data_IF_120346826015
#
_entry.id   IF_120346826015
#
_cell.length_a   1.000
_cell.length_b   1.000
_cell.length_c   1.000
_cell.angle_alpha   90.00
_cell.angle_beta   90.00
_cell.angle_gamma   90.00
#
_symmetry.space_group_name_H-M   'P 1'
#
loop_
_entity.id
_entity.type
_entity.pdbx_description
1 polymer ?
#
# COMPACT_ATOMS: atom_id res chain seq x y z
N UNK A 1 19.72 34.04 -37.74
CA UNK A 1 19.09 33.09 -37.34
C UNK A 1 20.08 32.71 -35.89
N UNK A 2 20.40 32.40 -35.04
CA UNK A 2 21.16 31.85 -33.92
C UNK A 2 21.81 30.18 -35.22
N UNK A 3 22.58 30.06 -35.12
CA UNK A 3 23.29 28.89 -35.50
C UNK A 3 23.38 28.08 -34.08
N UNK A 4 22.61 27.34 -34.10
CA UNK A 4 22.61 26.05 -33.32
C UNK A 4 24.34 26.15 -32.70
N UNK A 5 23.78 25.82 -31.31
CA UNK A 5 25.43 26.28 -31.11
C UNK A 5 25.86 24.74 -30.42
N UNK A 6 26.96 24.34 -30.66
CA UNK A 6 27.41 23.30 -30.84
C UNK A 6 26.89 22.01 -29.74
N UNK A 7 26.79 22.72 -28.58
CA UNK A 7 26.19 21.48 -27.41
C UNK A 7 24.75 21.40 -28.01
N UNK A 8 24.04 22.53 -28.31
CA UNK A 8 22.34 21.70 -28.81
C UNK A 8 22.32 20.72 -29.72
N UNK A 9 23.85 20.75 -30.86
CA UNK A 9 23.50 19.94 -31.65
C UNK A 9 23.70 18.48 -30.74
N UNK A 10 24.88 18.56 -30.05
CA UNK A 10 25.63 17.18 -29.40
C UNK A 10 24.30 16.48 -28.87
N UNK A 11 23.40 17.46 -27.74
CA UNK A 11 22.18 17.01 -26.99
C UNK A 11 21.50 16.75 -28.26
N UNK A 12 20.99 17.21 -29.00
CA UNK A 12 19.65 16.83 -30.17
C UNK A 12 20.16 15.05 -30.81
N UNK A 13 21.68 15.27 -31.05
CA UNK A 13 22.24 13.86 -31.59
C UNK A 13 21.71 12.53 -30.55
N UNK A 14 22.37 13.02 -28.65
CA UNK A 14 22.04 12.14 -27.94
C UNK A 14 20.76 11.68 -27.91
N UNK A 15 19.82 12.36 -27.97
CA UNK A 15 18.51 12.56 -27.38
C UNK A 15 17.68 11.76 -29.29
N UNK A 16 18.41 11.43 -30.37
CA UNK A 16 17.82 10.99 -31.20
C UNK A 16 18.41 9.54 -31.31
N UNK A 17 19.91 9.51 -30.45
CA UNK A 17 20.27 7.73 -30.23
C UNK A 17 19.68 7.27 -29.52
N UNK A 18 19.50 7.77 -28.50
CA UNK A 18 19.29 7.04 -27.45
C UNK A 18 17.17 7.37 -27.19
N UNK A 19 16.75 7.26 -28.26
CA UNK A 19 15.40 7.88 -28.36
C UNK A 19 14.52 6.85 -27.36
N UNK A 20 13.26 7.16 -27.17
CA UNK A 20 12.48 6.35 -26.21
C UNK A 20 12.03 5.19 -27.06
N UNK A 21 11.93 3.79 -26.61
CA UNK A 21 11.24 2.66 -27.09
C UNK A 21 9.67 2.40 -26.76
N UNK A 22 9.16 2.64 -27.23
CA UNK A 22 7.91 1.79 -27.41
C UNK A 22 7.30 0.93 -26.32
N UNK A 23 8.12 -0.07 -27.29
CA UNK A 23 8.10 -2.00 -27.28
C UNK A 23 9.21 -2.35 -26.78
N UNK A 24 9.20 -3.47 -26.26
CA UNK A 24 8.07 -4.04 -25.44
C UNK A 24 7.07 -3.18 -24.48
N UNK A 25 6.03 -3.35 -24.35
CA UNK A 25 5.23 -3.07 -22.94
C UNK A 25 6.12 -2.89 -21.72
N UNK A 26 5.78 -2.00 -20.75
CA UNK A 26 5.90 -2.12 -19.84
C UNK A 26 5.37 -3.10 -18.80
N UNK A 27 4.41 -3.87 -19.36
CA UNK A 27 3.92 -4.38 -18.28
C UNK A 27 4.12 -5.98 -18.83
N UNK A 28 4.75 -6.23 -19.79
CA UNK A 28 5.60 -7.25 -20.25
C UNK A 28 6.43 -8.37 -19.02
N UNK A 29 6.39 -9.48 -19.01
CA UNK A 29 7.44 -10.21 -17.75
C UNK A 29 9.06 -9.53 -18.00
N UNK A 30 9.47 -9.48 -19.51
CA UNK A 30 10.47 -8.87 -19.61
C UNK A 30 11.20 -7.58 -19.13
N UNK A 31 9.70 -6.69 -19.54
CA UNK A 31 10.12 -5.32 -18.88
C UNK A 31 10.62 -5.07 -17.36
N UNK A 32 9.57 -5.71 -16.71
CA UNK A 32 9.23 -6.17 -15.24
C UNK A 32 10.34 -6.73 -14.62
N UNK A 33 11.08 -8.01 -14.80
CA UNK A 33 12.29 -8.20 -14.90
C UNK A 33 13.43 -7.41 -14.99
N UNK A 34 13.73 -6.66 -16.03
CA UNK A 34 14.58 -6.00 -15.96
C UNK A 34 14.32 -4.79 -15.28
N UNK A 35 13.40 -3.97 -14.94
CA UNK A 35 13.63 -3.33 -14.23
C UNK A 35 13.57 -3.26 -12.72
N UNK A 36 12.75 -4.34 -12.74
CA UNK A 36 12.09 -4.51 -10.99
C UNK A 36 12.28 -5.48 -10.48
N UNK A 37 13.14 -6.67 -11.17
CA UNK A 37 13.43 -8.21 -10.97
C UNK A 37 12.77 -9.15 -10.80
N UNK A 38 11.51 -8.84 -10.98
CA UNK A 38 10.38 -9.83 -11.25
C UNK A 38 9.05 -9.23 -11.53
N UNK A 39 8.03 -10.01 -12.28
CA UNK A 39 6.74 -9.58 -12.15
C UNK A 39 6.19 -9.54 -11.23
N UNK A 40 5.20 -7.94 -11.21
CA UNK A 40 4.58 -7.63 -9.66
C UNK A 40 3.46 -7.24 -10.17
N UNK A 41 2.24 -7.50 -9.28
CA UNK A 41 0.96 -6.93 -9.67
C UNK A 41 0.12 -7.85 -9.21
N UNK A 42 -1.24 -7.58 -9.18
CA UNK A 42 -2.32 -8.55 -8.84
C UNK A 42 -3.27 -8.39 -10.84
N UNK A 43 -3.23 -9.73 -11.22
CA UNK A 43 -4.09 -9.95 -12.33
C UNK A 43 -5.69 -10.82 -12.27
N UNK A 44 -5.68 -11.06 -10.98
CA UNK A 44 -6.65 -11.78 -10.92
C UNK A 44 -7.05 -11.57 -9.45
N UNK A 45 -8.45 -12.14 -8.92
CA UNK A 45 -9.30 -11.97 -7.40
C UNK A 45 -9.15 -13.71 -6.73
N UNK A 46 -8.58 -14.86 -7.73
CA UNK A 46 -8.93 -16.15 -7.23
C UNK A 46 -8.02 -17.01 -7.03
N UNK A 47 -6.69 -16.71 -7.92
CA UNK A 47 -5.89 -17.19 -8.39
C UNK A 47 -4.69 -17.37 -6.96
N UNK A 48 -3.73 -18.50 -7.08
CA UNK A 48 -2.84 -18.62 -6.38
C UNK A 48 -2.02 -17.48 -5.86
N UNK A 49 -1.83 -16.96 -4.70
CA UNK A 49 -1.14 -15.87 -3.78
C UNK A 49 -0.31 -15.95 -3.93
N UNK A 50 0.92 -15.09 -4.01
CA UNK A 50 2.11 -15.32 -4.31
C UNK A 50 2.71 -14.51 -3.14
N UNK A 51 2.47 -13.18 -2.97
CA UNK A 51 2.76 -12.06 -1.86
C UNK A 51 1.45 -11.18 -1.67
N UNK A 52 1.63 -11.08 -0.57
CA UNK A 52 0.72 -9.87 0.58
C UNK A 52 1.32 -9.20 1.32
N UNK A 53 1.04 -7.72 1.02
CA UNK A 53 1.44 -6.84 2.41
C UNK A 53 0.48 -6.74 3.35
N UNK A 54 0.86 -7.15 4.77
CA UNK A 54 0.13 -6.98 5.50
C UNK A 54 0.64 -5.56 6.98
N UNK A 55 0.26 -5.27 7.95
CA UNK A 55 0.27 -5.05 8.69
C UNK A 55 -0.21 -5.17 10.23
N UNK A 56 0.92 -6.04 11.34
CA UNK A 56 0.61 -6.62 12.58
C UNK A 56 -0.09 -5.46 13.37
N UNK A 57 -1.44 -5.35 14.03
CA UNK A 57 -1.53 -4.14 14.98
C UNK A 57 -0.76 -3.95 15.84
N UNK A 58 -0.29 -3.03 16.37
CA UNK A 58 0.24 -2.14 17.38
C UNK A 58 -0.04 -1.59 17.70
N UNK A 59 0.69 -0.46 18.27
CA UNK A 59 0.75 0.61 19.53
C UNK A 59 -0.25 1.94 19.09
N UNK A 60 -0.48 1.70 17.46
CA UNK A 60 -0.82 3.07 17.01
C UNK A 60 -2.85 2.80 17.06
N UNK A 61 -3.40 1.71 17.83
CA UNK A 61 -4.21 1.05 18.06
C UNK A 61 -4.80 1.97 19.76
N UNK A 62 -3.71 2.40 20.49
CA UNK A 62 -3.78 2.87 21.08
C UNK A 62 -4.48 4.63 21.87
N UNK A 63 -4.10 5.03 20.25
CA UNK A 63 -5.46 6.38 19.71
C UNK A 63 -6.70 6.15 20.41
N UNK A 64 -7.44 4.84 20.24
CA UNK A 64 -8.61 4.42 20.62
C UNK A 64 -9.06 5.44 22.06
N UNK A 65 -9.57 6.31 22.66
CA UNK A 65 -10.07 6.40 23.48
C UNK A 65 -11.59 5.95 23.74
N UNK A 66 -11.24 4.88 25.43
CA UNK A 66 -12.52 4.32 25.57
C UNK A 66 -13.78 5.28 26.30
N UNK A 67 -12.66 6.36 26.41
CA UNK A 67 -14.37 7.92 27.28
C UNK A 67 -15.04 7.92 25.87
N UNK A 68 -14.49 8.09 24.95
CA UNK A 68 -15.03 8.56 23.49
C UNK A 68 -16.05 7.99 22.91
N UNK A 69 -16.71 7.13 23.98
CA UNK A 69 -18.20 6.00 23.46
C UNK A 69 -19.35 7.27 22.47
N UNK A 70 -19.58 7.17 21.51
CA UNK A 70 -20.94 8.09 21.05
C UNK A 70 -21.88 6.83 20.54
N UNK A 71 -22.98 7.51 21.53
CA UNK A 71 -24.18 6.43 21.30
C UNK A 71 -25.05 6.65 20.41
N UNK A 72 -24.97 7.64 19.50
CA UNK A 72 -25.64 7.79 18.27
C UNK A 72 -25.17 7.42 17.28
N UNK A 73 -23.93 7.18 16.87
CA UNK A 73 -23.21 6.73 16.08
C UNK A 73 -23.26 4.98 15.98
N UNK A 74 -23.13 4.31 17.54
CA UNK A 74 -22.69 3.31 18.21
C UNK A 74 -21.23 2.54 17.99
N UNK A 75 -20.31 4.27 17.84
CA UNK A 75 -19.11 3.80 18.02
C UNK A 75 -18.09 4.41 19.02
N UNK A 76 -16.79 4.26 18.95
CA UNK A 76 -15.96 5.31 19.69
C UNK A 76 -15.53 6.03 18.84
N UNK A 77 -15.14 7.43 18.97
CA UNK A 77 -15.09 8.18 17.92
C UNK A 77 -14.34 9.47 18.46
N UNK A 78 -13.78 10.84 17.90
CA UNK A 78 -13.09 11.95 18.20
C UNK A 78 -13.33 12.71 16.80
N UNK A 79 -14.66 13.22 16.80
CA UNK A 79 -14.89 14.31 15.22
C UNK A 79 -13.98 15.13 14.89
N UNK A 80 -13.32 16.13 16.24
CA UNK A 80 -12.56 17.13 15.88
C UNK A 80 -10.74 16.96 15.68
N UNK A 81 -10.48 14.94 16.29
CA UNK A 81 -9.23 14.52 15.61
C UNK A 81 -9.37 13.66 14.78
N UNK A 82 -10.62 13.17 14.58
CA UNK A 82 -11.34 12.86 12.81
C UNK A 82 -11.04 11.59 12.93
N UNK A 83 -10.90 10.53 14.14
CA UNK A 83 -10.79 8.97 14.14
C UNK A 83 -12.43 8.47 14.68
N UNK A 84 -12.01 7.09 14.11
CA UNK A 84 -13.58 6.12 14.49
C UNK A 84 -13.04 4.53 14.38
N UNK A 85 -13.35 4.15 15.45
CA UNK A 85 -13.30 2.61 15.92
C UNK A 85 -14.78 2.10 15.90
N UNK A 86 -14.82 1.30 15.64
CA UNK A 86 -16.37 0.72 15.03
C UNK A 86 -16.18 -0.61 16.12
N UNK A 87 -17.56 -1.45 17.01
CA UNK A 87 -16.91 -2.64 17.50
C UNK A 87 -18.26 -2.12 19.16
N UNK A 88 -18.34 -3.49 19.81
CA UNK A 88 -19.13 -3.12 20.87
C UNK A 88 -18.50 -2.49 21.80
N UNK A 89 -16.99 -2.74 21.74
CA UNK A 89 -15.77 -2.51 22.85
C UNK A 89 -14.69 -1.66 22.03
N UNK A 90 -13.68 -1.09 23.13
CA UNK A 90 -12.21 -1.03 22.40
C UNK A 90 -11.64 -1.98 21.84
N UNK A 91 -10.70 -1.67 21.54
CA UNK A 91 -9.36 -2.54 20.62
C UNK A 91 -9.15 -3.76 21.13
N UNK A 92 -9.05 -5.10 21.55
CA UNK A 92 -8.45 -6.20 21.90
C UNK A 92 -7.33 -6.38 21.29
N UNK A 93 -5.85 -5.61 21.63
CA UNK A 93 -4.40 -5.56 20.83
C UNK A 93 -4.07 -6.45 20.74
N UNK A 94 -4.03 -7.39 21.89
CA UNK A 94 -3.43 -8.87 21.94
C UNK A 94 -4.26 -10.14 21.41
N UNK A 95 -5.69 -9.98 21.23
CA UNK A 95 -6.38 -10.42 20.58
C UNK A 95 -6.48 -10.78 18.87
N UNK A 96 -6.22 -8.96 18.27
CA UNK A 96 -6.46 -8.61 17.48
C UNK A 96 -4.75 -9.06 16.81
N UNK A 97 -3.19 -9.05 17.53
CA UNK A 97 -2.62 -9.65 17.27
C UNK A 97 -2.10 -11.32 16.81
N UNK A 98 -2.82 -12.17 17.92
CA UNK A 98 -3.41 -13.40 17.84
C UNK A 98 -3.87 -13.95 16.65
N UNK A 99 -4.97 -12.88 16.30
CA UNK A 99 -5.63 -13.93 15.02
C UNK A 99 -4.64 -12.83 13.61
N UNK A 100 -4.05 -12.16 14.04
CA UNK A 100 -3.50 -11.57 12.80
C UNK A 100 -2.28 -12.71 12.68
N UNK A 101 -1.56 -12.87 13.39
CA UNK A 101 -0.51 -14.00 13.75
C UNK A 101 -0.98 -15.11 12.56
N UNK A 102 -2.17 -15.89 12.99
CA UNK A 102 -2.66 -16.90 13.05
C UNK A 102 -2.99 -16.89 11.38
N UNK A 103 -3.32 -15.98 10.79
CA UNK A 103 -3.67 -15.65 9.26
C UNK A 103 -2.11 -15.37 8.75
N UNK A 104 -1.17 -14.80 9.05
CA UNK A 104 -0.02 -14.46 8.57
C UNK A 104 0.49 -16.10 8.51
N UNK A 105 0.61 -17.24 9.68
CA UNK A 105 0.63 -18.37 9.10
C UNK A 105 0.08 -19.30 8.37
N UNK A 106 -1.26 -18.61 8.05
CA UNK A 106 -2.20 -19.46 7.03
C UNK A 106 -1.56 -19.63 5.59
N UNK A 107 -1.48 -17.68 5.55
CA UNK A 107 -0.80 -17.57 4.21
C UNK A 107 0.69 -17.89 4.25
N UNK A 108 1.21 -17.94 4.50
CA UNK A 108 2.77 -18.46 4.60
C UNK A 108 2.76 -20.20 4.31
N UNK A 109 1.80 -21.13 4.83
CA UNK A 109 1.77 -22.43 4.89
C UNK A 109 1.22 -22.74 3.86
N UNK A 110 0.38 -21.78 3.18
CA UNK A 110 -0.19 -22.24 1.44
C UNK A 110 1.06 -21.42 0.45
N UNK A 111 1.71 -21.17 0.95
CA UNK A 111 3.25 -20.44 0.07
C UNK A 111 2.99 -19.42 -0.27
N UNK A 112 2.27 -18.38 0.47
CA UNK A 112 2.45 -17.04 0.07
C UNK A 112 3.33 -16.39 0.77
N UNK A 113 4.58 -15.32 0.28
CA UNK A 113 5.43 -14.75 0.91
C UNK A 113 4.47 -13.41 1.91
N UNK A 114 4.19 -13.48 2.71
CA UNK A 114 3.66 -12.14 3.97
C UNK A 114 5.23 -10.73 3.87
N UNK A 115 4.73 -9.85 3.44
CA UNK A 115 5.38 -8.76 3.82
C UNK A 115 5.23 -7.40 4.68
N UNK A 116 5.53 -7.69 5.80
CA UNK A 116 5.56 -6.56 7.01
C UNK A 116 5.24 -5.21 6.48
N UNK A 117 4.66 -4.34 6.61
CA UNK A 117 4.28 -2.88 6.38
C UNK A 117 5.18 -2.30 8.30
N UNK A 118 6.61 -1.71 8.43
CA UNK A 118 6.80 -2.16 9.58
C UNK A 118 7.22 -0.53 9.78
N UNK A 119 6.33 0.81 9.10
CA UNK A 119 6.63 2.25 9.42
C UNK A 119 5.41 2.80 9.46
N UNK A 120 4.68 2.56 10.34
CA UNK A 120 3.59 3.50 10.71
C UNK A 120 3.15 4.18 11.59
N UNK A 121 2.70 5.49 11.63
CA UNK A 121 2.75 6.66 12.04
C UNK A 121 1.43 6.31 13.39
N UNK A 122 2.07 6.87 14.80
CA UNK A 122 1.35 6.23 15.65
C UNK A 122 -0.30 6.24 15.88
N UNK A 123 -0.56 7.38 15.28
CA UNK A 123 -1.74 7.76 15.07
C UNK A 123 -2.97 6.98 13.95
N UNK A 124 -2.12 6.13 13.45
CA UNK A 124 -2.39 5.47 11.92
C UNK A 124 -3.01 4.15 12.22
N UNK A 125 -3.79 3.80 13.22
CA UNK A 125 -4.58 2.23 13.35
C UNK A 125 -5.14 2.01 11.97
N UNK A 126 -5.58 2.60 11.15
CA UNK A 126 -6.56 2.16 10.13
C UNK A 126 -5.50 1.83 9.12
N UNK A 127 -4.38 1.56 8.72
CA UNK A 127 -2.91 1.16 7.94
C UNK A 127 -3.04 -0.11 8.27
N UNK A 128 -3.43 -0.85 9.25
CA UNK A 128 -4.05 -2.37 9.17
C UNK A 128 -4.60 -2.94 7.88
N UNK A 129 -5.51 -1.86 7.44
CA UNK A 129 -5.96 -2.32 6.17
C UNK A 129 -5.21 -2.10 4.50
N UNK A 130 -4.25 -2.73 4.34
CA UNK A 130 -3.26 -2.56 3.72
C UNK A 130 -3.68 -2.40 2.26
N UNK A 131 -5.03 -3.03 2.01
CA UNK A 131 -5.59 -2.73 0.84
C UNK A 131 -6.05 -1.86 0.40
N UNK A 132 -6.42 -0.44 0.99
CA UNK A 132 -7.23 0.36 0.93
C UNK A 132 -5.93 1.86 0.33
N UNK A 133 -4.95 1.58 0.87
CA UNK A 133 -3.64 2.37 0.38
C UNK A 133 -3.23 2.13 -0.81
N UNK A 134 -2.88 0.94 -1.34
CA UNK A 134 -2.58 0.27 -2.62
C UNK A 134 -2.85 -0.48 -2.93
N UNK A 135 -3.58 -0.55 -4.18
CA UNK A 135 -4.44 -1.41 -5.08
C UNK A 135 -3.38 -2.09 -6.13
N UNK A 136 -2.79 -3.54 -6.23
CA UNK A 136 -2.10 -3.98 -7.10
C UNK A 136 -2.80 -4.15 -8.15
N UNK A 137 -2.33 -4.06 -9.43
CA UNK A 137 -2.87 -3.75 -10.64
C UNK A 137 -1.40 -4.67 -11.32
N UNK A 138 -1.70 -5.66 -12.89
CA UNK A 138 -0.91 -6.18 -13.35
C UNK A 138 0.69 -5.14 -14.07
N UNK A 139 1.67 -5.28 -13.29
CA UNK A 139 2.60 -4.46 -14.02
C UNK A 139 2.42 -3.18 -12.67
N UNK A 140 2.22 -3.42 -11.66
CA UNK A 140 2.53 -2.27 -10.39
C UNK A 140 1.02 -2.56 -9.75
N UNK A 141 1.40 -0.74 -9.01
CA UNK A 141 0.25 -0.65 -7.81
C UNK A 141 -0.47 0.89 -8.30
N UNK A 142 -1.78 0.96 -7.93
CA UNK A 142 -2.22 2.63 -7.66
C UNK A 142 -2.12 2.87 -6.22
N UNK A 143 -1.33 3.86 -5.91
CA UNK A 143 -1.47 4.84 -4.84
C UNK A 143 -2.61 5.46 -4.97
N UNK A 144 -3.78 5.12 -3.42
CA UNK A 144 -4.86 5.66 -3.57
C UNK A 144 -4.98 7.11 -2.99
N UNK A 145 -5.89 7.83 -2.96
CA UNK A 145 -6.24 9.18 -2.67
C UNK A 145 -7.14 8.69 -1.49
N UNK A 146 -6.81 8.44 -0.16
CA UNK A 146 -7.61 8.65 0.77
C UNK A 146 -9.18 9.35 1.32
N UNK A 147 -9.95 8.72 1.54
CA UNK A 147 -11.03 9.82 1.68
C UNK A 147 -11.21 10.39 3.26
N UNK A 148 -11.49 9.76 3.82
CA UNK A 148 -11.29 9.75 5.11
C UNK A 148 -10.22 10.07 5.84
N UNK A 149 -10.41 11.72 7.00
CA UNK A 149 -8.84 11.92 6.90
C UNK A 149 -7.90 10.95 8.10
N UNK A 150 -8.72 10.06 8.87
CA UNK A 150 -7.68 8.72 9.59
C UNK A 150 -6.99 7.97 9.04
N UNK A 151 -7.60 8.03 7.56
CA UNK A 151 -6.65 7.62 6.36
C UNK A 151 -5.33 7.74 5.81
N UNK A 152 -5.91 8.92 5.60
CA UNK A 152 -4.66 9.92 4.99
C UNK A 152 -3.28 9.77 5.63
N UNK A 153 -2.04 9.79 5.13
CA UNK A 153 -0.87 9.88 5.54
C UNK A 153 -0.50 8.52 5.67
#
# INVERSE_FOLDING_TARGET
>A
MPAVLPGDYAYHQLMKTFASEAEPAFETPEEQHYVWGQSWGCDNDVGQLRLVVMHRPGEEFRTVDPSKWDEDLGAYCDRQAGWYWRGPGTPDIEKMQEQHDDLVRVLEAEGARVEMLSQVPPEKFKTMATRDSIVAVPGGAIICRLGARVRRG
#
